data_IF_733365196953
#
_entry.id   IF_733365196953
#
_cell.length_a   1.000
_cell.length_b   1.000
_cell.length_c   1.000
_cell.angle_alpha   90.00
_cell.angle_beta   90.00
_cell.angle_gamma   90.00
#
_symmetry.space_group_name_H-M   'P 1'
#
loop_
_entity.id
_entity.type
_entity.pdbx_description
1 polymer ?
#
# COMPACT_ATOMS: atom_id res chain seq x y z
N UNK A 1 -45.63 -21.02 41.59
CA UNK A 1 -43.83 -20.38 40.81
C UNK A 1 -43.84 -20.98 39.41
N UNK A 2 -44.43 -20.68 38.50
CA UNK A 2 -44.04 -21.58 37.27
C UNK A 2 -43.15 -20.71 36.21
N UNK A 3 -41.83 -21.22 36.10
CA UNK A 3 -40.95 -20.65 35.61
C UNK A 3 -41.14 -20.53 34.22
N UNK A 4 -41.00 -18.90 33.69
CA UNK A 4 -41.23 -18.86 32.06
C UNK A 4 -39.71 -19.56 31.29
N UNK A 5 -39.58 -20.48 31.02
CA UNK A 5 -38.66 -20.83 29.75
C UNK A 5 -38.92 -19.52 28.57
N UNK A 6 -38.18 -18.47 28.69
CA UNK A 6 -38.10 -17.26 27.46
C UNK A 6 -37.07 -17.96 27.26
N UNK A 7 -37.03 -18.22 25.56
CA UNK A 7 -36.18 -18.24 24.89
C UNK A 7 -34.97 -17.69 24.70
N UNK A 8 -33.91 -19.15 24.35
CA UNK A 8 -32.79 -18.60 24.01
C UNK A 8 -32.66 -18.07 22.88
N UNK A 9 -32.62 -16.87 23.02
CA UNK A 9 -32.50 -16.28 21.52
C UNK A 9 -30.39 -16.62 21.10
N UNK A 10 -29.84 -17.41 20.44
CA UNK A 10 -28.77 -17.95 20.04
C UNK A 10 -28.97 -17.14 18.78
N UNK A 11 -28.15 -15.82 19.50
CA UNK A 11 -27.91 -14.67 17.99
C UNK A 11 -26.48 -15.49 17.25
N UNK A 12 -26.54 -16.55 16.49
CA UNK A 12 -25.79 -17.00 15.64
C UNK A 12 -25.64 -15.66 14.67
N UNK A 13 -24.78 -14.67 15.18
CA UNK A 13 -23.99 -14.21 14.09
C UNK A 13 -23.08 -15.27 12.95
N UNK A 14 -23.66 -16.15 12.70
CA UNK A 14 -23.27 -16.12 11.33
C UNK A 14 -23.02 -15.31 10.40
N UNK A 15 -22.11 -14.36 10.05
CA UNK A 15 -20.95 -14.88 8.91
C UNK A 15 -19.72 -13.77 9.54
N UNK A 16 -18.61 -13.87 9.72
CA UNK A 16 -17.54 -13.34 9.41
C UNK A 16 -16.86 -13.71 8.43
N UNK A 17 -17.34 -13.33 7.26
CA UNK A 17 -16.37 -13.10 5.91
C UNK A 17 -15.17 -12.51 6.27
N UNK A 18 -14.33 -13.36 6.36
CA UNK A 18 -12.92 -12.93 6.39
C UNK A 18 -12.43 -12.34 5.13
N UNK A 19 -12.40 -10.78 5.12
CA UNK A 19 -12.43 -9.80 3.61
C UNK A 19 -10.95 -10.46 3.10
N UNK A 20 -11.01 -11.53 1.62
CA UNK A 20 -9.94 -11.93 1.02
C UNK A 20 -8.80 -10.99 0.90
N UNK A 21 -7.75 -11.46 1.63
CA UNK A 21 -6.43 -10.68 2.17
C UNK A 21 -5.39 -11.08 1.25
N UNK A 22 -4.99 -10.29 0.16
CA UNK A 22 -3.80 -10.97 -1.05
C UNK A 22 -2.42 -10.21 -0.38
N UNK A 23 -1.23 -10.76 -0.20
CA UNK A 23 -0.17 -9.98 0.01
C UNK A 23 0.53 -10.67 -1.27
N UNK A 24 1.70 -9.19 -1.76
CA UNK A 24 2.43 -9.35 -2.54
C UNK A 24 4.22 -8.85 -2.40
N UNK A 25 4.66 -10.02 -2.66
CA UNK A 25 6.58 -9.10 -2.06
C UNK A 25 7.08 -9.52 -3.65
N UNK A 26 7.80 -7.98 -3.57
CA UNK A 26 8.54 -7.70 -4.77
C UNK A 26 9.62 -7.66 -4.31
N UNK A 27 10.36 -8.53 -5.37
CA UNK A 27 12.26 -8.08 -5.04
C UNK A 27 12.34 -6.86 -6.57
N UNK A 28 13.34 -5.99 -6.15
CA UNK A 28 13.94 -4.85 -7.09
C UNK A 28 14.89 -4.82 -6.37
N UNK A 29 16.19 -4.91 -7.20
CA UNK A 29 17.51 -4.10 -6.59
C UNK A 29 17.79 -4.63 -5.38
N UNK A 30 17.58 -6.20 -5.33
CA UNK A 30 18.02 -6.76 -4.23
C UNK A 30 17.19 -6.88 -2.67
N UNK A 31 15.95 -5.87 -2.93
CA UNK A 31 15.32 -5.20 -1.68
C UNK A 31 14.12 -6.13 -1.89
N UNK A 32 13.27 -6.16 -0.88
CA UNK A 32 11.97 -6.54 -0.68
C UNK A 32 10.85 -5.91 -0.19
N UNK A 33 10.18 -5.62 -0.84
CA UNK A 33 8.56 -4.21 -0.79
C UNK A 33 7.33 -5.45 -0.78
N UNK A 34 6.75 -5.36 0.65
CA UNK A 34 5.19 -5.90 0.56
C UNK A 34 4.35 -5.00 0.75
N UNK A 35 3.32 -5.59 -0.30
CA UNK A 35 2.13 -5.20 -0.35
C UNK A 35 0.85 -5.84 0.00
N UNK A 36 -0.26 -5.36 0.60
CA UNK A 36 -1.30 -5.91 1.25
C UNK A 36 -2.17 -5.73 0.42
N UNK A 37 -3.44 -6.17 0.19
CA UNK A 37 -4.90 -6.07 -0.91
C UNK A 37 -5.68 -6.63 -0.87
N UNK A 38 -7.32 -6.57 -1.38
CA UNK A 38 -8.37 -7.22 -1.59
C UNK A 38 -8.06 -8.18 -2.67
N UNK A 39 -6.82 -7.68 -3.76
CA UNK A 39 -6.77 -8.41 -5.09
C UNK A 39 -5.60 -8.99 -5.07
N UNK A 40 -5.09 -9.71 -5.96
CA UNK A 40 -3.63 -9.71 -6.42
C UNK A 40 -3.08 -8.76 -7.05
N UNK A 41 -3.85 -7.85 -7.73
CA UNK A 41 -3.21 -6.68 -8.74
C UNK A 41 -3.15 -5.49 -7.43
N UNK A 42 -3.92 -5.50 -6.58
CA UNK A 42 -3.96 -4.36 -5.27
C UNK A 42 -2.59 -4.44 -4.53
N UNK A 43 -2.61 -5.79 -3.80
CA UNK A 43 -1.37 -6.65 -3.78
C UNK A 43 -0.19 -5.47 -4.03
N UNK A 44 0.32 -6.10 -5.42
CA UNK A 44 0.95 -5.86 -6.41
C UNK A 44 1.19 -4.04 -6.42
N UNK A 45 0.30 -3.58 -6.96
CA UNK A 45 0.01 -2.42 -7.11
C UNK A 45 0.59 -1.47 -5.38
N UNK A 46 0.52 -2.36 -4.48
CA UNK A 46 0.44 -1.32 -3.07
C UNK A 46 2.48 -1.99 -2.79
N UNK A 47 2.43 -3.31 -3.14
CA UNK A 47 4.65 -3.37 -3.30
C UNK A 47 4.84 -2.13 -3.82
N UNK A 48 4.30 -1.78 -5.53
CA UNK A 48 4.78 -0.83 -6.46
C UNK A 48 5.27 0.33 -5.53
N UNK A 49 3.74 0.56 -4.81
CA UNK A 49 3.66 1.97 -4.34
C UNK A 49 5.18 2.08 -3.06
N UNK A 50 4.99 0.98 -2.39
CA UNK A 50 6.30 1.00 -1.33
C UNK A 50 7.64 1.03 -1.96
N UNK A 51 7.69 0.03 -3.03
CA UNK A 51 9.26 0.52 -3.59
C UNK A 51 9.31 1.92 -3.90
N UNK A 52 8.45 2.42 -4.60
CA UNK A 52 8.18 3.92 -4.79
C UNK A 52 8.67 5.03 -3.64
N UNK A 53 7.98 4.66 -2.65
CA UNK A 53 8.05 5.60 -1.64
C UNK A 53 10.03 5.37 -1.15
N UNK A 54 10.31 4.36 -0.89
CA UNK A 54 11.38 4.33 0.00
C UNK A 54 12.75 3.79 -0.74
N UNK A 55 12.41 3.64 -2.07
CA UNK A 55 13.65 3.35 -3.28
C UNK A 55 13.98 3.68 -4.49
N UNK A 56 12.35 4.47 -5.00
CA UNK A 56 13.15 5.34 -6.16
C UNK A 56 13.86 5.96 -6.00
N UNK A 57 14.84 6.29 -6.89
CA UNK A 57 16.04 7.48 -6.69
C UNK A 57 14.94 9.05 -7.83
N UNK A 58 13.87 8.72 -8.41
CA UNK A 58 13.31 9.75 -8.73
C UNK A 58 12.33 10.13 -7.65
N UNK A 59 11.48 9.74 -6.83
CA UNK A 59 10.54 9.75 -5.48
C UNK A 59 11.71 10.89 -4.26
N UNK A 60 12.93 9.88 -4.75
CA UNK A 60 14.07 10.53 -3.16
C UNK A 60 14.37 12.36 -3.91
N UNK A 61 14.82 12.40 -5.51
CA UNK A 61 15.07 13.92 -5.76
C UNK A 61 13.53 14.70 -5.55
N UNK A 62 12.68 14.35 -6.35
CA UNK A 62 11.15 15.26 -5.88
C UNK A 62 11.07 15.72 -4.77
N UNK A 63 11.17 14.51 -3.45
CA UNK A 63 10.58 14.47 -2.16
C UNK A 63 12.04 15.68 -1.70
N UNK A 64 13.09 15.56 -2.18
CA UNK A 64 14.74 16.53 -1.94
C UNK A 64 13.54 17.89 -2.39
N UNK A 65 13.46 18.34 -3.57
CA UNK A 65 13.06 19.32 -4.18
C UNK A 65 11.50 19.88 -3.09
N UNK A 66 11.00 19.33 -2.98
CA UNK A 66 10.22 19.80 -2.43
C UNK A 66 10.07 20.31 -0.73
N UNK A 67 11.06 19.63 -0.15
CA UNK A 67 11.23 19.38 1.39
C UNK A 67 11.91 21.41 1.59
N UNK A 68 12.66 21.63 0.09
CA UNK A 68 13.28 23.09 0.17
C UNK A 68 12.32 24.01 -0.43
N UNK A 69 11.15 23.58 -1.10
CA UNK A 69 10.23 24.63 -1.21
C UNK A 69 9.52 25.15 0.25
N UNK A 70 8.72 26.32 -0.04
CA UNK A 70 7.60 27.02 1.00
C UNK A 70 6.53 25.85 1.50
N UNK A 71 5.91 25.20 0.77
CA UNK A 71 5.20 24.40 1.30
C UNK A 71 5.80 23.10 2.55
N UNK A 72 7.31 22.49 1.71
CA UNK A 72 8.10 21.33 2.94
C UNK A 72 8.15 22.17 4.15
N UNK A 73 8.89 23.59 3.45
CA UNK A 73 9.50 24.09 4.85
C UNK A 73 8.20 24.10 6.24
N UNK A 74 6.77 24.66 5.48
CA UNK A 74 5.86 24.87 6.42
C UNK A 74 5.12 23.84 7.12
N UNK A 75 5.55 22.33 6.29
CA UNK A 75 5.49 21.36 6.51
C UNK A 75 5.97 20.80 7.90
N UNK A 76 7.34 21.11 8.22
CA UNK A 76 7.98 20.83 8.95
C UNK A 76 8.83 19.56 8.61
N UNK A 77 9.28 19.69 7.54
CA UNK A 77 10.17 18.70 7.19
C UNK A 77 9.41 17.04 7.53
N UNK A 78 8.60 16.67 7.32
CA UNK A 78 7.67 15.33 7.53
C UNK A 78 8.77 14.29 6.88
N UNK A 79 8.24 13.02 7.52
CA UNK A 79 8.73 11.88 6.54
C UNK A 79 8.85 11.58 5.04
N UNK A 80 9.40 10.97 4.19
CA UNK A 80 8.38 10.39 2.94
C UNK A 80 7.44 9.67 3.05
N UNK A 81 6.87 8.87 4.12
CA UNK A 81 5.50 8.49 3.68
C UNK A 81 4.60 9.48 4.10
N UNK A 82 4.60 10.49 4.94
CA UNK A 82 3.69 11.38 5.51
C UNK A 82 3.59 12.15 4.36
N UNK A 83 5.01 12.36 3.21
CA UNK A 83 4.71 13.89 2.54
C UNK A 83 3.76 14.11 1.21
N UNK A 84 3.79 12.46 0.79
CA UNK A 84 3.05 11.85 0.01
C UNK A 84 1.12 12.88 0.60
N UNK A 85 0.97 12.73 1.24
CA UNK A 85 -0.09 12.53 1.73
C UNK A 85 -0.43 14.45 1.96
N UNK A 86 0.60 14.78 1.79
CA UNK A 86 0.90 16.67 2.06
C UNK A 86 1.10 17.59 1.07
N UNK A 87 1.51 16.32 -0.27
CA UNK A 87 1.49 17.16 -1.66
C UNK A 87 0.88 16.16 -2.73
N UNK A 88 0.20 16.68 -3.51
CA UNK A 88 -0.16 15.63 -4.52
C UNK A 88 0.23 15.22 -5.75
N UNK A 89 1.64 16.18 -5.98
CA UNK A 89 2.79 15.94 -6.96
C UNK A 89 3.20 14.81 -6.41
N UNK A 90 3.65 14.57 -5.30
CA UNK A 90 4.12 13.47 -4.29
C UNK A 90 3.69 12.35 -4.68
N UNK A 91 2.31 12.39 -4.05
CA UNK A 91 1.67 10.99 -4.34
C UNK A 91 0.95 10.75 -5.70
N UNK A 92 0.95 11.46 -6.64
CA UNK A 92 0.67 10.77 -7.91
C UNK A 92 2.05 10.51 -8.42
N UNK A 93 3.09 10.73 -7.97
CA UNK A 93 4.46 10.29 -8.36
C UNK A 93 4.71 9.12 -8.02
N UNK A 94 4.45 8.70 -6.83
CA UNK A 94 4.49 7.09 -6.06
C UNK A 94 3.03 6.26 -6.51
N UNK A 95 1.96 6.84 -6.51
CA UNK A 95 0.74 5.90 -7.00
C UNK A 95 0.58 5.58 -8.23
N UNK A 96 1.11 6.46 -9.22
CA UNK A 96 0.66 6.49 -10.75
C UNK A 96 2.03 6.37 -11.52
N UNK A 97 2.97 7.38 -11.83
CA UNK A 97 4.30 7.32 -12.85
C UNK A 97 5.10 6.04 -12.04
N UNK A 98 5.86 5.98 -10.96
CA UNK A 98 6.72 5.35 -10.44
C UNK A 98 6.12 3.55 -10.24
N UNK A 99 4.56 3.66 -9.90
CA UNK A 99 3.68 2.47 -9.63
C UNK A 99 3.80 1.92 -10.72
N UNK A 100 3.29 2.30 -12.09
CA UNK A 100 2.85 2.20 -13.64
C UNK A 100 4.08 1.27 -14.23
N UNK A 101 5.23 2.45 -13.98
CA UNK A 101 6.95 1.70 -14.23
C UNK A 101 7.24 0.40 -13.44
N UNK A 102 7.15 0.65 -12.35
CA UNK A 102 7.17 -1.23 -11.78
C UNK A 102 6.63 -2.04 -11.74
N UNK A 103 5.09 -1.77 -11.98
CA UNK A 103 4.41 -2.64 -12.64
C UNK A 103 4.59 -3.39 -14.27
N UNK A 104 5.08 -2.33 -15.11
CA UNK A 104 5.96 -2.75 -16.19
C UNK A 104 6.75 -3.52 -16.06
N UNK A 105 8.05 -3.04 -15.05
CA UNK A 105 8.80 -3.82 -14.94
C UNK A 105 8.47 -5.26 -14.87
N UNK A 106 7.65 -5.35 -13.75
CA UNK A 106 6.70 -6.99 -13.18
C UNK A 106 6.61 -7.72 -14.67
N UNK A 107 5.73 -7.32 -15.70
CA UNK A 107 5.15 -7.73 -16.78
C UNK A 107 6.07 -8.12 -18.20
N UNK A 108 7.33 -7.12 -17.94
CA UNK A 108 8.59 -7.33 -18.83
C UNK A 108 9.48 -8.82 -18.11
N UNK A 109 9.26 -8.87 -16.69
CA UNK A 109 9.96 -10.17 -16.28
C UNK A 109 11.31 -9.15 -16.02
N UNK A 110 11.62 -8.03 -15.79
CA UNK A 110 12.67 -7.46 -15.29
C UNK A 110 12.70 -7.21 -14.31
N UNK A 111 11.28 -7.06 -12.87
CA UNK A 111 11.40 -7.12 -11.77
C UNK A 111 10.80 -8.55 -11.21
N UNK A 112 10.69 -8.89 -10.53
CA UNK A 112 9.73 -10.21 -9.75
C UNK A 112 8.58 -9.98 -8.60
N UNK A 113 7.86 -10.80 -8.85
CA UNK A 113 6.71 -10.65 -7.69
C UNK A 113 6.15 -11.44 -7.41
N UNK A 114 5.79 -12.37 -6.10
CA UNK A 114 5.50 -13.53 -5.78
C UNK A 114 3.80 -13.11 -4.44
N UNK A 115 2.74 -13.60 -5.03
CA UNK A 115 1.35 -13.22 -4.63
C UNK A 115 0.78 -14.09 -3.95
N UNK A 116 0.40 -14.22 -2.71
CA UNK A 116 -0.25 -15.04 -2.05
C UNK A 116 -1.59 -14.34 -1.43
N UNK A 117 -3.23 -15.10 -1.16
CA UNK A 117 -4.03 -15.22 -1.05
C UNK A 117 -4.63 -15.70 -0.13
N UNK A 118 -5.45 -15.42 0.78
CA UNK A 118 -6.08 -16.39 1.82
C UNK A 118 -7.49 -15.97 1.59
#
# INVERSE_FOLDING_TARGET
>A
MSLLLLLAAVIACSSGSSAKKCSATLNNDGKTFVGEGASTDDATRFACNKYCREADPGYEAMYGVWLDSPAGKAAGRPSKEEAIFKDKKLMDYVTVTCANECLAKIKDGKAKVETKCE
#
